data_IF_086467308765
#
_entry.id   IF_086467308765
#
_cell.length_a   1.000
_cell.length_b   1.000
_cell.length_c   1.000
_cell.angle_alpha   90.00
_cell.angle_beta   90.00
_cell.angle_gamma   90.00
#
_symmetry.space_group_name_H-M   'P 1'
#
loop_
_entity.id
_entity.type
_entity.pdbx_description
1 polymer ?
#
# COMPACT_ATOMS: atom_id res chain seq x y z
N UNK A 1 34.92 28.47 30.08
CA UNK A 1 35.10 27.73 28.80
C UNK A 1 36.82 27.26 29.00
N UNK A 2 37.15 25.84 29.71
CA UNK A 2 38.05 25.97 29.04
C UNK A 2 38.56 24.32 29.00
N UNK A 3 39.04 23.79 27.50
CA UNK A 3 39.32 22.74 26.74
C UNK A 3 40.13 22.04 28.12
N UNK A 4 39.59 20.26 28.19
CA UNK A 4 40.61 19.62 28.26
C UNK A 4 40.38 18.05 27.73
N UNK A 5 41.39 18.08 26.19
CA UNK A 5 41.96 16.75 26.54
C UNK A 5 43.05 16.28 27.31
N UNK A 6 43.87 15.52 27.41
CA UNK A 6 43.60 14.10 27.35
C UNK A 6 43.95 13.21 28.33
N UNK A 7 43.17 11.74 27.91
CA UNK A 7 44.04 10.62 28.62
C UNK A 7 44.57 9.31 27.97
N UNK A 8 45.85 8.77 27.12
CA UNK A 8 46.59 7.96 26.96
C UNK A 8 46.99 7.27 27.85
N UNK A 9 46.72 5.78 28.04
CA UNK A 9 47.75 4.72 28.09
C UNK A 9 47.40 3.35 28.70
N UNK A 10 48.04 2.56 28.04
CA UNK A 10 48.38 1.27 28.03
C UNK A 10 47.82 0.50 28.28
N UNK A 11 48.44 -0.78 27.34
CA UNK A 11 48.72 -1.73 27.34
C UNK A 11 48.42 -3.28 27.47
N UNK A 12 47.91 -3.69 27.24
CA UNK A 12 48.32 -5.40 27.22
C UNK A 12 48.32 -6.02 25.87
N UNK A 13 49.58 -6.51 26.01
CA UNK A 13 50.12 -7.31 24.59
C UNK A 13 49.56 -8.58 25.53
N UNK A 14 49.58 -9.34 24.18
CA UNK A 14 49.78 -10.91 24.59
C UNK A 14 49.60 -11.44 22.54
N UNK A 15 50.30 -12.22 22.26
CA UNK A 15 51.42 -12.70 21.14
C UNK A 15 50.52 -13.01 19.48
N UNK A 16 51.26 -12.65 18.77
CA UNK A 16 50.79 -12.95 17.53
C UNK A 16 51.56 -14.99 17.18
N UNK A 17 50.31 -15.35 16.40
CA UNK A 17 50.80 -16.94 15.85
C UNK A 17 50.03 -17.89 16.32
N UNK A 18 49.14 -18.56 16.16
CA UNK A 18 48.84 -19.56 14.92
C UNK A 18 47.46 -19.61 14.35
N UNK A 19 46.97 -19.65 13.35
CA UNK A 19 47.05 -20.99 12.11
C UNK A 19 45.66 -20.59 11.57
N UNK A 20 45.43 -20.84 10.45
CA UNK A 20 44.62 -20.74 9.23
C UNK A 20 43.43 -19.75 8.81
N UNK A 21 43.65 -18.73 7.52
CA UNK A 21 43.09 -18.37 6.78
C UNK A 21 42.08 -19.46 6.42
N UNK A 22 40.89 -19.36 7.21
CA UNK A 22 39.38 -19.79 6.73
C UNK A 22 38.85 -18.30 5.60
N UNK A 23 39.28 -18.76 4.07
CA UNK A 23 38.98 -17.97 3.06
C UNK A 23 37.74 -19.29 3.07
N UNK A 24 36.80 -18.75 3.85
CA UNK A 24 35.18 -19.25 3.99
C UNK A 24 34.93 -17.47 3.50
N UNK A 25 34.40 -17.15 1.77
CA UNK A 25 33.31 -16.29 1.37
C UNK A 25 32.26 -16.57 2.40
N UNK A 26 31.06 -15.48 2.88
CA UNK A 26 29.95 -15.65 3.12
C UNK A 26 29.15 -16.21 2.01
N UNK A 27 28.66 -17.10 2.09
CA UNK A 27 27.86 -17.64 0.61
C UNK A 27 27.16 -16.47 -0.02
N UNK A 28 27.56 -16.10 -1.14
CA UNK A 28 27.05 -15.43 -1.90
C UNK A 28 25.52 -15.29 -1.85
N UNK A 29 25.29 -14.18 -0.95
CA UNK A 29 23.65 -14.25 -1.08
C UNK A 29 23.06 -14.68 -2.48
N UNK A 30 22.29 -15.54 -2.74
CA UNK A 30 21.85 -15.74 -3.85
C UNK A 30 21.40 -14.37 -5.03
N UNK A 31 22.05 -14.29 -5.69
CA UNK A 31 21.53 -13.17 -6.78
C UNK A 31 20.23 -13.25 -6.61
N UNK A 32 19.48 -12.58 -6.37
CA UNK A 32 18.02 -12.65 -6.46
C UNK A 32 17.41 -12.83 -7.85
N UNK A 33 17.39 -14.02 -8.08
CA UNK A 33 16.66 -14.69 -9.12
C UNK A 33 15.57 -13.91 -9.56
N UNK A 34 15.30 -12.97 -10.46
CA UNK A 34 14.37 -11.89 -10.54
C UNK A 34 12.97 -12.55 -10.24
N UNK A 35 12.79 -12.25 -9.15
CA UNK A 35 11.50 -12.79 -8.30
C UNK A 35 10.75 -11.45 -9.14
N UNK A 36 9.83 -11.41 -9.63
CA UNK A 36 8.51 -10.52 -9.98
C UNK A 36 8.27 -10.05 -8.32
N UNK A 37 9.00 -9.08 -7.71
CA UNK A 37 9.17 -9.02 -6.42
C UNK A 37 8.21 -7.79 -6.29
N UNK A 38 7.02 -8.19 -5.51
CA UNK A 38 6.21 -6.65 -5.18
C UNK A 38 6.99 -5.91 -4.70
N UNK A 39 6.62 -4.75 -5.68
CA UNK A 39 7.42 -3.46 -5.08
C UNK A 39 5.96 -2.21 -3.87
N UNK A 40 6.45 -2.09 -3.13
CA UNK A 40 5.71 -1.03 -2.39
C UNK A 40 5.02 0.02 -2.81
N UNK A 41 3.95 0.34 -3.23
CA UNK A 41 3.13 1.41 -3.74
C UNK A 41 2.85 1.47 -4.96
N UNK A 42 3.27 0.23 -5.44
CA UNK A 42 2.45 -0.28 -6.89
C UNK A 42 1.24 -0.64 -7.44
N UNK A 43 0.35 -0.82 -6.19
CA UNK A 43 -0.62 -0.92 -6.19
C UNK A 43 -1.77 -0.77 -4.81
N UNK A 44 -2.75 -0.55 -5.18
CA UNK A 44 -3.56 0.16 -4.28
C UNK A 44 -4.77 -0.19 -4.23
N UNK A 45 -5.57 -0.43 -3.35
CA UNK A 45 -7.56 -0.82 -2.96
C UNK A 45 -7.88 1.01 -3.14
N UNK A 46 -8.70 1.01 -3.64
CA UNK A 46 -9.62 1.86 -3.66
C UNK A 46 -11.32 1.78 -3.07
N UNK A 47 -11.91 2.05 -2.18
CA UNK A 47 -13.01 1.85 -1.82
C UNK A 47 -14.22 3.01 -2.30
N UNK A 48 -14.87 2.09 -3.05
CA UNK A 48 -16.47 3.02 -3.43
C UNK A 48 -17.50 2.30 -2.66
N UNK A 49 -18.54 3.74 -2.64
CA UNK A 49 -19.68 2.88 -1.71
C UNK A 49 -20.59 3.14 -3.05
N UNK A 50 -21.84 2.66 -3.15
CA UNK A 50 -22.71 2.25 -4.05
C UNK A 50 -23.83 2.55 -3.74
N UNK A 51 -25.10 3.12 -4.25
CA UNK A 51 -26.67 3.02 -3.39
C UNK A 51 -27.21 1.58 -3.05
N UNK A 52 -26.88 0.62 -4.40
CA UNK A 52 -27.44 -0.42 -4.59
C UNK A 52 -26.69 -1.76 -5.06
N UNK A 53 -26.85 -3.00 -5.27
CA UNK A 53 -25.93 -3.59 -5.55
C UNK A 53 -26.02 -3.84 -7.23
N UNK A 54 -27.10 -3.41 -8.12
CA UNK A 54 -27.23 -3.68 -9.45
C UNK A 54 -26.16 -2.56 -10.13
N UNK A 55 -26.15 -1.24 -9.46
CA UNK A 55 -24.91 -0.06 -9.97
C UNK A 55 -23.87 -0.69 -9.75
N UNK A 56 -23.33 -0.91 -7.94
CA UNK A 56 -22.13 -1.47 -8.00
C UNK A 56 -21.70 -2.92 -8.78
N UNK A 57 -22.68 -3.67 -9.35
CA UNK A 57 -22.21 -4.40 -10.24
C UNK A 57 -21.50 -4.57 -11.59
N UNK A 58 -22.83 -3.36 -12.43
CA UNK A 58 -22.36 -2.64 -13.11
C UNK A 58 -20.85 -1.94 -13.57
N UNK A 59 -20.86 -0.78 -12.39
CA UNK A 59 -19.62 -0.11 -12.02
C UNK A 59 -17.92 -1.12 -12.13
N UNK A 60 -18.45 -2.19 -11.33
CA UNK A 60 -17.62 -3.27 -11.61
C UNK A 60 -17.00 -4.07 -12.54
N UNK A 61 -18.00 -4.49 -13.16
CA UNK A 61 -17.57 -5.25 -14.62
C UNK A 61 -17.51 -4.09 -15.43
N UNK A 62 -17.58 -3.00 -15.58
CA UNK A 62 -17.03 -1.70 -16.52
C UNK A 62 -15.75 -1.41 -16.17
N UNK A 63 -15.38 -1.38 -15.19
CA UNK A 63 -14.09 -0.98 -14.82
C UNK A 63 -12.80 -2.15 -14.93
N UNK A 64 -13.31 -3.60 -14.75
CA UNK A 64 -12.34 -4.56 -14.78
C UNK A 64 -12.00 -4.65 -16.34
N UNK A 65 -13.77 -4.95 -17.32
CA UNK A 65 -13.56 -4.37 -18.65
C UNK A 65 -12.59 -3.56 -19.55
N UNK A 66 -12.30 -2.36 -18.96
CA UNK A 66 -11.78 -1.43 -19.53
C UNK A 66 -10.01 -1.27 -18.45
N UNK A 67 -9.99 -2.40 -18.09
CA UNK A 67 -8.69 -2.48 -17.52
C UNK A 67 -8.02 -1.97 -16.62
N UNK A 68 -9.13 -0.79 -15.49
CA UNK A 68 -8.97 0.05 -14.71
C UNK A 68 -8.77 -0.34 -13.69
N UNK A 69 -9.28 -2.02 -13.57
CA UNK A 69 -8.87 -2.56 -12.00
C UNK A 69 -8.65 -4.38 -12.43
N UNK A 70 -7.85 -4.68 -11.83
CA UNK A 70 -7.81 -6.06 -12.25
C UNK A 70 -8.86 -6.88 -11.14
N UNK A 71 -9.11 -6.60 -10.09
CA UNK A 71 -10.67 -7.12 -9.62
C UNK A 71 -11.36 -6.51 -8.70
N UNK A 72 -12.63 -6.49 -8.25
CA UNK A 72 -13.70 -5.58 -7.33
C UNK A 72 -14.20 -7.14 -6.58
N UNK A 73 -14.19 -6.66 -5.00
CA UNK A 73 -14.73 -7.09 -4.26
C UNK A 73 -16.02 -6.36 -3.91
N UNK A 74 -17.53 -6.91 -4.23
CA UNK A 74 -18.86 -6.38 -3.74
C UNK A 74 -19.03 -6.75 -2.22
N UNK A 75 -19.05 -5.88 -1.21
CA UNK A 75 -19.77 -6.06 0.23
C UNK A 75 -21.17 -5.41 0.47
N UNK A 76 -22.18 -6.12 0.20
CA UNK A 76 -23.30 -6.14 -0.11
C UNK A 76 -23.76 -5.27 1.83
N UNK A 77 -24.53 -4.27 1.74
CA UNK A 77 -25.53 -4.26 3.22
C UNK A 77 -24.80 -3.72 4.20
N UNK A 78 -24.36 -2.89 3.78
CA UNK A 78 -23.42 -2.20 4.55
C UNK A 78 -24.68 -0.90 5.05
N UNK A 79 -24.38 -0.23 6.17
CA UNK A 79 -24.89 0.48 7.01
C UNK A 79 -23.77 1.59 6.67
N UNK A 80 -24.28 3.41 6.14
CA UNK A 80 -23.28 4.44 6.16
C UNK A 80 -23.47 5.15 6.89
N UNK A 81 -23.20 5.50 7.86
CA UNK A 81 -23.72 6.54 8.56
C UNK A 81 -23.06 7.96 8.57
N UNK A 82 -23.58 9.15 8.57
CA UNK A 82 -23.18 10.36 7.81
C UNK A 82 -23.65 11.64 8.44
N UNK A 83 -22.79 12.51 8.89
CA UNK A 83 -23.74 14.23 9.00
C UNK A 83 -24.22 14.57 7.80
N UNK A 84 -25.24 15.04 7.38
CA UNK A 84 -25.49 15.90 6.40
C UNK A 84 -26.99 17.04 6.52
N UNK A 85 -26.15 17.98 6.21
CA UNK A 85 -26.79 19.40 6.41
C UNK A 85 -27.16 19.79 7.99
N UNK A 86 -26.30 18.95 8.96
CA UNK A 86 -26.39 19.17 10.48
C UNK A 86 -27.58 18.20 11.15
N UNK A 87 -28.00 16.90 9.90
CA UNK A 87 -28.86 16.09 10.52
C UNK A 87 -28.15 14.59 10.62
N UNK A 88 -27.67 13.50 11.46
CA UNK A 88 -27.46 12.55 11.06
C UNK A 88 -28.05 11.63 10.26
N UNK A 89 -27.51 10.91 9.35
CA UNK A 89 -28.08 10.70 8.06
C UNK A 89 -27.55 8.58 8.43
N UNK A 90 -28.41 7.83 7.96
CA UNK A 90 -28.01 6.13 8.07
C UNK A 90 -28.95 5.70 6.33
N UNK A 91 -27.67 5.39 5.44
CA UNK A 91 -28.04 4.93 4.09
C UNK A 91 -27.70 3.66 4.09
N UNK A 92 -28.64 2.37 3.56
CA UNK A 92 -28.07 1.21 3.20
C UNK A 92 -27.28 1.40 1.38
N UNK A 93 -26.08 0.94 1.97
CA UNK A 93 -25.10 1.20 0.49
C UNK A 93 -24.40 -0.49 0.50
N UNK A 94 -23.83 -0.66 -0.65
CA UNK A 94 -23.02 -1.57 -1.09
C UNK A 94 -21.30 -0.97 -1.06
N UNK A 95 -20.29 -1.70 -0.47
CA UNK A 95 -19.18 -1.29 -0.78
C UNK A 95 -18.11 -1.99 -1.40
N UNK A 96 -17.56 -1.35 -2.25
CA UNK A 96 -16.68 -1.83 -3.58
C UNK A 96 -15.14 -1.90 -3.44
N UNK A 97 -14.75 -2.67 -3.19
CA UNK A 97 -13.39 -2.76 -2.59
C UNK A 97 -12.39 -3.18 -4.31
N UNK A 98 -12.11 -1.77 -4.74
CA UNK A 98 -11.13 -2.11 -5.96
C UNK A 98 -9.70 -2.27 -6.03
N UNK A 99 -9.02 -3.29 -6.59
CA UNK A 99 -7.47 -3.79 -6.77
C UNK A 99 -7.28 -3.30 -7.64
N UNK A 100 -6.12 -2.45 -8.00
CA UNK A 100 -6.13 -1.56 -9.00
C UNK A 100 -4.27 -1.58 -9.07
N UNK A 101 -3.54 -0.55 -9.86
CA UNK A 101 -2.13 -0.41 -9.97
C UNK A 101 -2.47 0.94 -9.70
N UNK A 102 -1.47 1.57 -8.69
CA UNK A 102 -1.45 2.77 -8.12
C UNK A 102 -1.38 4.46 -9.36
N UNK A 103 -0.86 3.79 -10.10
CA UNK A 103 -1.18 4.58 -11.45
C UNK A 103 -2.40 4.89 -12.07
N UNK A 104 -3.02 3.98 -12.31
CA UNK A 104 -4.45 3.69 -12.65
C UNK A 104 -5.29 4.33 -11.89
N UNK A 105 -5.36 4.81 -10.14
CA UNK A 105 -6.02 5.16 -9.91
C UNK A 105 -6.82 6.71 -10.17
N UNK A 106 -5.95 7.67 -10.36
CA UNK A 106 -6.39 8.97 -11.23
C UNK A 106 -7.36 8.35 -12.17
N UNK A 107 -7.33 7.70 -13.46
CA UNK A 107 -8.08 7.34 -14.06
C UNK A 107 -9.17 6.48 -14.08
N UNK A 108 -9.17 5.40 -13.20
CA UNK A 108 -10.41 5.08 -12.08
C UNK A 108 -11.37 5.52 -11.27
N UNK A 109 -10.67 6.77 -10.54
CA UNK A 109 -11.26 8.04 -10.41
C UNK A 109 -12.62 8.85 -10.87
N UNK A 110 -11.56 9.46 -12.18
CA UNK A 110 -12.49 9.66 -13.34
C UNK A 110 -13.63 8.71 -13.53
N UNK A 111 -13.21 7.56 -13.88
CA UNK A 111 -14.36 6.84 -14.97
C UNK A 111 -15.38 7.13 -13.39
N UNK A 112 -15.16 6.63 -12.42
CA UNK A 112 -16.15 6.52 -11.77
C UNK A 112 -16.70 7.61 -11.39
N UNK A 113 -16.37 8.83 -11.23
CA UNK A 113 -16.93 10.17 -11.35
C UNK A 113 -18.10 10.04 -12.68
N UNK A 114 -17.62 9.80 -13.80
CA UNK A 114 -18.86 10.04 -14.58
C UNK A 114 -19.63 9.02 -14.86
N UNK A 115 -19.48 8.00 -14.06
CA UNK A 115 -21.36 6.78 -13.68
C UNK A 115 -21.52 6.74 -12.59
N UNK A 116 -20.97 7.49 -11.54
CA UNK A 116 -21.93 7.01 -9.99
C UNK A 116 -22.67 8.51 -10.16
N UNK A 117 -23.55 8.04 -9.52
CA UNK A 117 -24.67 8.86 -9.16
C UNK A 117 -24.75 10.02 -7.91
N UNK A 118 -23.48 9.56 -6.84
CA UNK A 118 -22.94 10.17 -5.92
C UNK A 118 -21.54 10.86 -6.24
N UNK A 119 -20.88 12.32 -5.20
CA UNK A 119 -19.86 12.94 -5.35
C UNK A 119 -18.66 12.28 -5.09
N UNK A 120 -18.58 11.52 -4.31
CA UNK A 120 -18.31 10.90 -2.83
C UNK A 120 -17.09 9.46 -3.87
N UNK A 121 -16.11 9.14 -3.80
CA UNK A 121 -15.63 8.29 -4.03
C UNK A 121 -13.95 8.43 -3.24
N UNK A 122 -13.48 7.64 -2.38
CA UNK A 122 -12.74 7.44 -1.30
C UNK A 122 -11.67 6.31 -1.85
N UNK A 123 -9.87 6.93 -1.99
CA UNK A 123 -8.95 6.18 -2.57
C UNK A 123 -8.17 6.18 -1.68
N UNK A 124 -7.98 4.73 -1.20
CA UNK A 124 -6.67 4.75 -0.08
C UNK A 124 -5.53 4.30 -0.93
N UNK A 125 -4.23 5.24 -1.19
CA UNK A 125 -2.61 4.58 -1.24
C UNK A 125 -1.94 4.72 -0.12
N UNK A 126 -1.33 3.58 -0.24
CA UNK A 126 -0.41 2.49 0.91
C UNK A 126 0.84 3.31 0.13
N UNK A 127 1.62 4.72 0.75
CA UNK A 127 2.92 4.95 0.61
C UNK A 127 4.06 4.24 0.67
N UNK A 128 5.06 4.17 0.19
CA UNK A 128 6.00 3.44 0.16
C UNK A 128 6.98 3.91 1.28
N UNK A 129 6.67 3.01 2.47
CA UNK A 129 7.84 3.18 3.90
C UNK A 129 6.60 3.74 5.11
N UNK A 130 5.68 3.53 5.01
CA UNK A 130 5.11 3.46 5.90
C UNK A 130 5.23 1.84 6.95
N UNK A 131 6.02 2.10 7.87
CA UNK A 131 6.27 1.08 8.90
C UNK A 131 7.60 1.79 10.11
#
# INVERSE_FOLDING_TARGET
MPALLPVASRLLLLPRALLTMASGSPPSQPSPALSSGYVPGTVSAAFVTCPNERVAKEIARAVVEKRLAACVNLIPQITSIYEWKGELEEDNEVLMMIKTRSSLVPALTDYVRSVHPYEVAESYHDEPGSC
#
